data_IF_074022657691
#
_entry.id   IF_074022657691
#
_cell.length_a   1.000
_cell.length_b   1.000
_cell.length_c   1.000
_cell.angle_alpha   90.00
_cell.angle_beta   90.00
_cell.angle_gamma   90.00
#
_symmetry.space_group_name_H-M   'P 1'
#
loop_
_entity.id
_entity.type
_entity.pdbx_description
1 polymer ?
#
# COMPACT_ATOMS: atom_id res chain seq x y z
N UNK A 1 -2.16 -3.30 34.04
CA UNK A 1 -2.21 -2.01 34.32
C UNK A 1 -0.93 -1.16 33.77
N UNK A 2 -0.15 -1.88 33.90
CA UNK A 2 1.34 -0.88 33.37
C UNK A 2 1.47 -1.05 31.65
N UNK A 3 0.99 -2.45 31.34
CA UNK A 3 1.39 -2.71 29.58
C UNK A 3 0.17 -1.80 29.18
N UNK A 4 -1.46 -1.94 29.82
CA UNK A 4 -2.32 -1.20 28.88
C UNK A 4 -2.23 0.28 28.94
N UNK A 5 -1.70 0.64 30.14
CA UNK A 5 -0.93 2.41 29.88
C UNK A 5 0.41 2.78 29.10
N UNK A 6 1.29 1.87 29.09
CA UNK A 6 2.42 2.22 27.93
C UNK A 6 2.02 1.49 26.46
N UNK A 7 1.45 0.50 26.43
CA UNK A 7 1.05 0.24 24.91
C UNK A 7 -0.63 0.75 24.42
N UNK A 8 -1.50 1.18 25.26
CA UNK A 8 -2.55 2.21 25.40
C UNK A 8 -3.55 1.20 24.40
N UNK A 9 -3.43 0.14 25.07
CA UNK A 9 -4.32 -0.93 24.75
C UNK A 9 -5.59 -1.14 25.76
N UNK A 10 -6.91 -1.84 25.71
CA UNK A 10 -7.55 -2.13 26.56
C UNK A 10 -7.16 -3.25 27.55
N UNK A 11 -7.31 -3.01 29.09
CA UNK A 11 -6.95 -3.76 30.12
C UNK A 11 -8.00 -5.33 30.49
N UNK A 12 -8.99 -4.87 29.29
CA UNK A 12 -9.70 -6.31 29.15
C UNK A 12 -9.33 -7.10 28.41
N UNK A 13 -8.66 -6.70 27.44
CA UNK A 13 -8.26 -7.40 25.90
C UNK A 13 -7.16 -8.18 26.70
N UNK A 14 -6.04 -7.45 27.31
CA UNK A 14 -5.20 -8.05 28.28
C UNK A 14 -5.18 -8.90 28.40
N UNK A 15 -6.34 -8.35 29.64
CA UNK A 15 -6.74 -10.05 30.35
C UNK A 15 -7.31 -11.09 29.99
N UNK A 16 -8.32 -11.02 28.95
CA UNK A 16 -8.61 -12.15 27.85
C UNK A 16 -7.10 -12.46 27.50
N UNK A 17 -6.46 -11.76 26.66
CA UNK A 17 -5.36 -12.78 26.14
C UNK A 17 -4.46 -13.52 26.71
N UNK A 18 -4.54 -12.95 28.36
CA UNK A 18 -3.80 -13.90 29.30
C UNK A 18 -4.12 -14.64 29.44
N UNK A 19 -5.76 -14.81 29.78
CA UNK A 19 -6.44 -15.84 30.12
C UNK A 19 -6.85 -17.06 29.24
N UNK A 20 -6.48 -16.67 28.27
CA UNK A 20 -6.98 -17.84 26.87
C UNK A 20 -6.10 -19.31 27.06
N UNK A 21 -5.17 -19.58 27.85
CA UNK A 21 -4.35 -20.44 28.19
C UNK A 21 -3.40 -21.02 26.93
N UNK A 22 -3.03 -20.04 25.87
CA UNK A 22 -1.99 -20.22 25.20
C UNK A 22 -0.82 -19.54 26.36
N UNK A 23 0.50 -20.84 25.69
CA UNK A 23 1.87 -20.48 26.65
C UNK A 23 2.11 -19.41 26.04
N UNK A 24 2.21 -18.99 24.57
CA UNK A 24 2.70 -17.86 23.83
C UNK A 24 1.93 -17.27 23.42
N UNK A 25 1.43 -15.48 22.87
CA UNK A 25 0.75 -15.14 21.94
C UNK A 25 1.33 -13.68 22.05
N UNK A 26 1.22 -13.05 20.43
CA UNK A 26 1.74 -11.43 20.44
C UNK A 26 0.30 -10.62 21.17
N UNK A 27 1.16 -9.87 22.00
CA UNK A 27 0.26 -9.20 22.95
C UNK A 27 -0.11 -8.02 21.91
N UNK A 28 1.10 -7.57 21.55
CA UNK A 28 1.29 -6.13 20.54
C UNK A 28 2.27 -6.42 19.54
N UNK A 29 1.95 -5.44 18.36
CA UNK A 29 2.81 -5.64 17.06
C UNK A 29 3.53 -4.24 16.62
N UNK A 30 4.43 -4.46 16.07
CA UNK A 30 5.08 -3.10 15.38
C UNK A 30 5.12 -1.91 16.73
N UNK A 31 5.70 -2.32 17.57
CA UNK A 31 5.92 -1.26 19.19
C UNK A 31 7.08 -0.62 18.70
N UNK A 32 6.87 0.62 19.31
CA UNK A 32 8.39 1.66 19.15
C UNK A 32 9.29 1.55 20.21
N UNK A 33 10.30 1.73 20.02
CA UNK A 33 11.36 1.81 20.64
C UNK A 33 11.63 2.64 21.93
N UNK A 34 10.87 3.27 22.29
CA UNK A 34 10.69 4.05 23.69
C UNK A 34 9.80 3.30 24.40
N UNK A 35 8.43 2.83 23.65
CA UNK A 35 7.58 1.99 24.82
C UNK A 35 7.94 0.55 25.49
N UNK A 36 9.13 0.01 24.16
CA UNK A 36 9.46 -1.23 24.68
C UNK A 36 10.72 -0.67 26.09
N UNK A 37 11.47 0.41 26.09
CA UNK A 37 12.53 0.76 26.61
C UNK A 37 11.36 0.73 27.98
N UNK A 38 10.36 1.61 28.32
CA UNK A 38 9.44 1.55 29.53
C UNK A 38 8.78 0.26 30.11
N UNK A 39 8.66 -0.63 29.28
CA UNK A 39 8.08 -1.84 29.13
C UNK A 39 9.08 -2.72 30.05
N UNK A 40 10.67 -2.60 29.30
CA UNK A 40 11.90 -3.20 30.30
C UNK A 40 12.32 -2.86 31.59
N UNK A 41 12.18 -1.30 31.62
CA UNK A 41 12.14 -0.78 32.74
C UNK A 41 11.57 -0.80 33.91
N UNK A 42 9.47 -1.32 33.46
CA UNK A 42 9.02 -1.65 34.23
C UNK A 42 9.17 -3.45 34.92
N UNK A 43 10.10 -4.14 34.20
CA UNK A 43 11.23 -5.59 34.49
C UNK A 43 9.68 -6.48 35.19
N UNK A 44 8.76 -6.58 34.07
CA UNK A 44 7.48 -7.20 34.34
C UNK A 44 8.12 -8.79 33.68
N UNK A 45 7.67 -9.90 34.57
CA UNK A 45 7.96 -11.26 34.34
C UNK A 45 7.28 -11.88 32.87
N UNK A 46 8.09 -12.90 32.08
CA UNK A 46 7.19 -13.40 31.55
C UNK A 46 6.92 -12.63 29.91
N UNK A 47 7.78 -11.30 29.53
CA UNK A 47 7.60 -10.99 28.29
C UNK A 47 8.76 -10.78 27.72
N UNK A 48 8.76 -10.64 26.71
CA UNK A 48 9.90 -10.72 25.72
C UNK A 48 9.69 -10.11 24.32
N UNK A 49 10.71 -9.70 23.75
CA UNK A 49 10.31 -9.04 22.44
C UNK A 49 10.99 -9.57 21.45
N UNK A 50 10.55 -9.84 20.25
CA UNK A 50 11.20 -9.94 18.74
C UNK A 50 10.79 -8.68 17.99
N UNK A 51 12.50 -9.28 17.66
CA UNK A 51 12.83 -7.54 16.26
C UNK A 51 11.72 -7.79 15.55
N UNK A 52 11.01 -6.89 14.57
CA UNK A 52 10.40 -6.85 13.73
C UNK A 52 10.81 -5.94 12.52
N UNK A 53 10.50 -5.60 11.21
CA UNK A 53 10.62 -4.60 10.03
C UNK A 53 9.04 -4.08 10.34
N UNK A 54 9.39 -2.85 9.59
CA UNK A 54 7.84 -1.98 9.46
C UNK A 54 8.34 -1.51 8.59
N UNK A 55 7.48 -0.96 7.62
CA UNK A 55 7.41 -0.85 6.08
C UNK A 55 7.04 0.76 6.62
N UNK A 56 7.70 2.29 6.05
CA UNK A 56 7.12 3.22 6.08
C UNK A 56 7.51 4.01 5.02
N UNK A 57 6.50 4.83 4.78
CA UNK A 57 6.05 5.68 3.52
C UNK A 57 6.53 7.25 4.17
N UNK A 58 7.98 7.59 4.09
CA UNK A 58 8.29 9.30 4.61
C UNK A 58 7.26 10.34 4.07
N UNK A 59 6.87 9.90 2.98
CA UNK A 59 5.59 11.21 2.20
C UNK A 59 4.77 10.83 2.17
N UNK A 60 3.56 10.17 3.50
CA UNK A 60 2.39 10.13 3.75
C UNK A 60 1.87 9.04 2.44
N UNK A 61 1.05 10.42 1.79
CA UNK A 61 0.13 9.61 0.61
C UNK A 61 0.32 9.87 -0.49
N UNK A 62 1.75 10.43 -0.81
CA UNK A 62 2.76 10.70 -2.24
C UNK A 62 2.78 9.36 -2.71
N UNK A 63 1.77 9.82 -4.11
CA UNK A 63 1.97 8.37 -5.17
C UNK A 63 1.43 7.12 -4.27
N UNK A 64 0.58 6.95 -3.78
CA UNK A 64 -0.33 5.94 -2.72
C UNK A 64 -0.55 4.95 -3.55
N UNK A 65 -1.29 5.18 -5.01
CA UNK A 65 -1.52 4.17 -5.63
C UNK A 65 -0.73 3.53 -6.28
N UNK A 66 0.58 4.13 -6.94
CA UNK A 66 1.65 3.64 -7.32
C UNK A 66 2.57 2.81 -6.52
N UNK A 67 2.52 3.24 -4.90
CA UNK A 67 3.93 2.58 -4.07
C UNK A 67 2.64 1.20 -3.68
N UNK A 68 1.80 1.87 -3.07
CA UNK A 68 0.91 1.12 -2.42
C UNK A 68 1.14 0.86 -1.02
N UNK A 69 0.76 -0.41 -0.21
CA UNK A 69 1.24 -0.64 1.14
C UNK A 69 1.36 -2.07 0.98
N UNK A 70 1.72 -1.86 2.46
CA UNK A 70 1.65 -3.38 3.09
C UNK A 70 1.08 -4.43 4.02
N UNK A 71 0.78 -5.32 4.33
CA UNK A 71 0.04 -5.92 6.17
C UNK A 71 0.95 -5.29 7.11
N UNK A 72 0.24 -5.69 7.93
CA UNK A 72 1.08 -6.00 8.93
C UNK A 72 2.20 -7.00 9.18
N UNK A 73 2.47 -8.02 8.12
CA UNK A 73 3.29 -9.47 8.45
C UNK A 73 4.10 -8.48 7.16
N UNK A 74 4.28 -7.36 6.59
CA UNK A 74 4.94 -7.43 5.76
C UNK A 74 4.79 -7.24 4.34
N UNK A 75 3.42 -8.32 4.07
CA UNK A 75 2.92 -8.68 2.53
C UNK A 75 2.44 -7.34 2.06
N UNK A 76 2.64 -7.19 0.93
CA UNK A 76 1.90 -6.03 -0.44
C UNK A 76 1.00 -6.57 -0.52
N UNK A 77 0.11 -5.76 -0.52
CA UNK A 77 -1.60 -5.42 -0.67
C UNK A 77 -1.75 -4.61 -1.77
N UNK A 78 -1.40 -3.76 -2.09
CA UNK A 78 -1.65 -2.83 -3.32
C UNK A 78 -0.24 -2.31 -3.76
N UNK A 79 -0.36 -1.49 -5.32
CA UNK A 79 0.62 -1.26 -5.84
C UNK A 79 1.83 -2.21 -6.31
N UNK A 80 3.01 -1.08 -6.21
CA UNK A 80 4.00 -1.67 -6.47
C UNK A 80 4.59 -2.68 -5.37
N UNK A 81 4.03 -2.55 -4.45
CA UNK A 81 4.64 -3.43 -3.16
C UNK A 81 3.81 -4.74 -3.05
N UNK A 82 2.51 -5.16 -3.79
CA UNK A 82 2.15 -6.09 -3.90
C UNK A 82 2.77 -6.67 -5.32
N UNK A 83 2.99 -5.95 -6.10
CA UNK A 83 3.42 -6.27 -7.86
C UNK A 83 4.62 -6.77 -7.75
N UNK A 84 5.56 -6.56 -7.12
CA UNK A 84 6.66 -6.69 -6.34
C UNK A 84 7.48 -7.15 -5.06
N UNK A 85 6.29 -7.91 -4.54
CA UNK A 85 6.67 -8.19 -3.05
C UNK A 85 7.42 -9.56 -3.12
N UNK A 86 7.63 -10.27 -3.74
CA UNK A 86 8.85 -11.34 -3.78
C UNK A 86 10.24 -10.43 -3.88
N UNK A 87 10.05 -9.32 -4.59
CA UNK A 87 11.67 -9.12 -4.46
C UNK A 87 12.13 -7.98 -3.51
N UNK A 88 10.57 -7.03 -2.79
CA UNK A 88 10.70 -6.37 -1.80
C UNK A 88 11.41 -7.23 -0.35
N UNK A 89 10.29 -8.12 -0.12
CA UNK A 89 10.28 -8.85 1.08
C UNK A 89 11.41 -9.17 1.79
N UNK A 90 12.14 -10.19 1.01
CA UNK A 90 13.77 -10.11 1.53
C UNK A 90 13.59 -12.16 2.01
N UNK A 91 14.47 -12.15 2.43
CA UNK A 91 14.20 -13.83 2.96
C UNK A 91 13.97 -13.92 4.59
N UNK A 92 13.48 -14.06 5.51
CA UNK A 92 13.73 -14.07 7.22
C UNK A 92 14.49 -15.47 6.88
N UNK A 93 15.64 -14.96 7.66
CA UNK A 93 16.50 -15.91 8.70
C UNK A 93 15.78 -16.77 9.28
N UNK A 94 16.52 -18.31 9.74
CA UNK A 94 16.03 -19.16 10.69
C UNK A 94 17.04 -19.84 11.44
N UNK A 95 16.56 -19.72 12.59
CA UNK A 95 17.75 -20.51 13.41
C UNK A 95 16.47 -21.89 13.88
N UNK A 96 17.46 -23.05 14.13
CA UNK A 96 16.90 -24.34 14.99
C UNK A 96 17.87 -24.44 15.97
N UNK A 97 17.36 -24.67 17.10
CA UNK A 97 17.74 -24.95 18.31
C UNK A 97 17.20 -26.06 19.28
N UNK A 98 18.27 -26.73 19.91
CA UNK A 98 17.66 -28.09 20.65
C UNK A 98 17.23 -27.75 22.03
N UNK A 99 16.15 -27.94 22.17
CA UNK A 99 15.78 -27.59 23.27
C UNK A 99 15.69 -28.62 24.38
N UNK A 100 15.91 -28.93 26.08
CA UNK A 100 15.57 -29.82 27.08
C UNK A 100 14.26 -29.94 27.08
N UNK A 101 13.99 -30.93 27.76
CA UNK A 101 11.89 -30.85 28.50
C UNK A 101 11.59 -29.64 29.49
N UNK A 102 12.46 -29.13 29.69
CA UNK A 102 12.20 -27.63 30.78
C UNK A 102 12.63 -26.43 29.90
N UNK A 103 12.56 -26.69 28.03
CA UNK A 103 12.37 -25.60 27.78
C UNK A 103 13.99 -25.03 27.34
N UNK A 104 14.91 -25.20 27.74
CA UNK A 104 16.27 -24.71 28.09
C UNK A 104 17.27 -25.16 26.41
N UNK A 105 18.15 -24.35 26.09
CA UNK A 105 18.90 -25.01 24.89
C UNK A 105 20.13 -25.53 25.13
N UNK A 106 19.45 -27.01 24.96
CA UNK A 106 21.07 -27.53 25.13
C UNK A 106 22.07 -27.71 24.59
N UNK A 107 22.50 -26.53 23.43
CA UNK A 107 23.42 -26.47 22.40
C UNK A 107 23.67 -25.13 22.50
N UNK A 108 25.03 -25.01 22.95
CA UNK A 108 25.44 -23.12 22.53
C UNK A 108 25.80 -23.25 21.16
N UNK A 109 25.45 -23.92 20.33
CA UNK A 109 25.31 -24.01 18.63
C UNK A 109 24.08 -24.32 18.08
N UNK A 110 23.31 -23.53 17.61
CA UNK A 110 22.39 -24.09 16.31
C UNK A 110 22.51 -25.18 15.36
N UNK A 111 21.18 -25.93 15.48
CA UNK A 111 21.50 -27.28 14.49
C UNK A 111 21.88 -26.53 13.15
N UNK A 112 21.18 -25.53 12.94
CA UNK A 112 21.12 -25.18 11.32
C UNK A 112 20.65 -23.56 11.87
N UNK A 113 21.59 -23.03 10.71
CA UNK A 113 21.62 -21.20 10.62
C UNK A 113 21.53 -20.72 9.20
N UNK A 114 20.20 -20.03 8.95
CA UNK A 114 20.07 -19.85 7.52
C UNK A 114 20.46 -18.27 7.76
N UNK A 115 21.19 -17.23 7.04
CA UNK A 115 20.98 -15.85 7.55
C UNK A 115 20.00 -15.36 6.74
N UNK A 116 19.27 -14.24 7.11
CA UNK A 116 18.06 -13.36 6.37
C UNK A 116 19.07 -12.86 5.46
N UNK A 117 17.87 -12.89 4.02
CA UNK A 117 18.16 -12.19 2.76
C UNK A 117 17.54 -11.11 2.71
N UNK A 118 17.89 -9.73 2.69
CA UNK A 118 17.56 -7.96 2.50
C UNK A 118 16.76 -8.52 1.05
N UNK A 119 15.63 -8.18 1.26
CA UNK A 119 14.74 -7.37 0.44
C UNK A 119 15.37 -6.67 -0.69
N UNK A 120 15.50 -6.24 -2.01
CA UNK A 120 16.12 -5.47 -2.69
C UNK A 120 15.61 -3.85 -2.84
N UNK A 121 16.16 -3.02 -3.56
CA UNK A 121 15.60 -1.90 -4.03
C UNK A 121 14.52 -2.05 -5.32
N UNK A 122 13.84 -0.96 -5.28
CA UNK A 122 12.60 -0.90 -6.74
C UNK A 122 13.57 0.64 -7.04
N UNK A 123 13.80 0.89 -8.14
CA UNK A 123 13.58 2.42 -8.74
C UNK A 123 12.48 2.55 -9.73
N UNK A 124 11.63 3.54 -9.64
CA UNK A 124 10.75 3.62 -10.46
C UNK A 124 11.05 4.96 -11.11
N UNK A 125 10.33 4.91 -12.58
CA UNK A 125 10.25 6.54 -13.45
C UNK A 125 9.74 7.44 -13.09
N UNK A 126 8.52 7.39 -11.72
CA UNK A 126 8.20 8.19 -11.43
C UNK A 126 9.32 9.54 -11.09
N UNK A 127 8.89 10.74 -11.94
CA UNK A 127 9.78 12.46 -10.93
C UNK A 127 8.77 12.49 -9.87
N UNK A 128 9.77 12.56 -8.54
CA UNK A 128 9.02 13.45 -7.76
C UNK A 128 8.23 15.11 -7.66
N UNK A 129 8.74 15.76 -8.94
CA UNK A 129 8.65 17.22 -8.99
C UNK A 129 7.56 16.84 -9.77
N UNK A 130 7.51 16.21 -10.57
CA UNK A 130 6.58 15.75 -12.08
C UNK A 130 5.01 15.22 -10.60
N UNK A 131 5.42 14.53 -9.72
CA UNK A 131 4.31 13.69 -9.64
C UNK A 131 3.52 14.74 -8.49
N UNK A 132 4.75 15.62 -7.67
CA UNK A 132 3.86 16.42 -6.49
C UNK A 132 3.25 17.75 -7.49
N UNK A 133 2.81 17.66 -8.57
CA UNK A 133 2.69 18.95 -9.18
C UNK A 133 1.41 18.61 -9.62
N UNK A 134 1.36 17.34 -9.99
CA UNK A 134 -0.02 16.43 -10.64
C UNK A 134 -0.54 16.71 -9.34
N UNK A 135 0.12 15.96 -8.10
CA UNK A 135 -0.88 15.93 -7.11
C UNK A 135 -2.04 16.82 -6.61
N UNK A 136 -1.03 18.29 -6.40
CA UNK A 136 -1.30 19.17 -6.49
C UNK A 136 -2.52 19.71 -7.39
N UNK A 137 -2.52 19.98 -8.58
CA UNK A 137 -3.19 20.03 -9.51
C UNK A 137 -4.90 19.09 -9.52
N UNK A 138 -4.62 17.79 -9.74
CA UNK A 138 -5.91 17.17 -9.29
C UNK A 138 -6.37 16.72 -8.34
N UNK A 139 -5.62 17.59 -6.82
CA UNK A 139 -6.80 18.29 -5.52
C UNK A 139 -7.64 19.24 -5.69
N UNK A 140 -7.11 19.75 -6.60
CA UNK A 140 -7.50 21.30 -6.97
C UNK A 140 -8.67 20.91 -8.23
N UNK A 141 -8.63 20.18 -8.94
CA UNK A 141 -9.75 20.10 -10.30
C UNK A 141 -10.61 19.04 -9.02
N UNK A 142 -10.50 18.47 -8.23
CA UNK A 142 -11.13 17.47 -7.41
C UNK A 142 -12.15 18.21 -6.67
N UNK A 143 -11.55 18.99 -5.93
CA UNK A 143 -12.68 20.49 -5.29
C UNK A 143 -13.36 21.47 -6.50
N UNK A 144 -12.61 22.02 -7.29
CA UNK A 144 -13.21 22.72 -7.75
C UNK A 144 -14.38 22.55 -8.16
N UNK A 145 -14.18 21.37 -8.95
CA UNK A 145 -15.67 20.56 -9.77
C UNK A 145 -16.20 19.62 -9.11
N UNK A 146 -16.05 19.55 -8.02
CA UNK A 146 -16.87 18.69 -6.91
C UNK A 146 -17.01 17.68 -7.55
N UNK A 147 -15.84 16.90 -8.06
CA UNK A 147 -15.65 15.78 -8.72
C UNK A 147 -15.59 14.88 -7.97
N UNK A 148 -16.30 13.25 -8.56
CA UNK A 148 -16.20 11.85 -7.74
C UNK A 148 -14.70 11.20 -7.69
N UNK A 149 -14.09 11.65 -8.70
CA UNK A 149 -12.55 11.35 -8.56
C UNK A 149 -12.16 12.18 -10.01
N UNK A 150 -10.56 12.24 -9.82
CA UNK A 150 -10.12 12.74 -10.51
C UNK A 150 -8.69 12.24 -11.22
N UNK A 151 -8.00 11.79 -12.52
CA UNK A 151 -7.00 10.85 -12.75
C UNK A 151 -6.16 11.85 -13.83
N UNK A 152 -4.78 11.96 -13.39
CA UNK A 152 -4.07 12.04 -13.96
C UNK A 152 -2.92 11.56 -14.47
N UNK A 153 -2.27 11.40 -15.30
CA UNK A 153 -0.96 10.18 -15.82
C UNK A 153 0.16 11.16 -17.10
N UNK A 154 1.05 11.52 -16.45
CA UNK A 154 2.33 11.71 -17.49
C UNK A 154 3.06 10.85 -17.66
N UNK A 155 3.23 10.57 -19.16
CA UNK A 155 4.01 9.83 -19.17
C UNK A 155 5.20 10.47 -20.82
N UNK A 156 6.46 9.98 -20.37
CA UNK A 156 7.46 10.62 -21.68
C UNK A 156 7.09 9.80 -23.21
N UNK A 157 6.97 10.64 -23.89
CA UNK A 157 6.41 10.22 -25.18
C UNK A 157 7.20 9.44 -26.44
N UNK A 158 8.40 9.19 -25.97
CA UNK A 158 9.79 8.51 -26.85
C UNK A 158 10.37 7.55 -26.31
N UNK A 159 10.06 6.91 -24.62
CA UNK A 159 10.52 5.94 -23.90
C UNK A 159 9.40 5.03 -23.76
N UNK A 160 7.92 6.22 -23.17
CA UNK A 160 6.77 5.38 -22.91
C UNK A 160 6.83 5.30 -20.69
N UNK A 161 8.08 5.64 -20.66
CA UNK A 161 7.92 5.84 -18.78
C UNK A 161 7.08 6.73 -18.61
N UNK A 162 6.76 6.02 -17.10
CA UNK A 162 5.73 7.22 -16.92
C UNK A 162 6.19 7.95 -15.56
N UNK A 163 5.94 9.08 -15.83
CA UNK A 163 6.64 9.78 -15.20
C UNK A 163 6.27 10.33 -13.87
N UNK A 164 4.73 10.16 -13.84
CA UNK A 164 3.59 11.10 -12.57
C UNK A 164 2.58 10.06 -13.01
N UNK A 165 1.54 9.24 -11.81
CA UNK A 165 0.37 9.04 -11.75
C UNK A 165 -0.29 9.35 -10.75
N UNK A 166 -1.64 9.58 -10.92
CA UNK A 166 -2.07 10.23 -10.31
C UNK A 166 -3.90 9.93 -9.79
N UNK A 167 -4.44 9.28 -8.80
CA UNK A 167 -5.80 9.14 -8.71
C UNK A 167 -5.92 10.10 -7.32
N UNK A 168 -7.34 10.99 -7.35
CA UNK A 168 -8.09 11.09 -6.30
C UNK A 168 -9.52 10.71 -6.37
N UNK A 169 -10.24 10.57 -4.79
CA UNK A 169 -9.44 10.78 -3.69
C UNK A 169 -8.32 9.38 -3.27
N UNK A 170 -7.24 9.84 -3.13
CA UNK A 170 -6.08 8.64 -2.24
C UNK A 170 -6.67 8.07 -0.82
N UNK A 171 -5.50 7.72 -0.52
CA UNK A 171 -5.27 7.07 0.99
C UNK A 171 -3.90 7.10 1.54
N UNK A 172 -3.47 6.79 2.76
CA UNK A 172 -2.45 7.43 3.56
C UNK A 172 -2.01 5.68 3.36
N UNK A 173 -0.58 5.26 2.61
CA UNK A 173 0.17 3.82 2.77
C UNK A 173 0.60 3.89 4.40
N UNK A 174 1.22 4.87 5.42
CA UNK A 174 0.88 4.61 6.46
C UNK A 174 -0.39 4.08 7.67
N UNK A 175 -1.69 4.40 7.06
CA UNK A 175 -2.80 4.24 7.34
C UNK A 175 -3.51 4.13 6.91
N UNK A 176 -3.78 2.83 5.75
CA UNK A 176 -4.37 2.43 4.91
C UNK A 176 -5.80 2.54 4.81
N UNK A 177 -6.07 1.60 6.53
CA UNK A 177 -6.98 1.29 6.91
C UNK A 177 -8.66 2.65 7.13
N UNK A 178 -7.76 3.92 7.41
CA UNK A 178 -8.38 4.62 7.66
C UNK A 178 -8.92 5.46 6.60
N UNK A 179 -9.70 6.10 5.78
CA UNK A 179 -10.54 6.75 5.00
C UNK A 179 -9.99 8.14 5.20
N UNK A 180 -9.59 8.81 4.19
CA UNK A 180 -9.12 10.27 4.08
C UNK A 180 -10.17 11.35 3.51
N UNK A 181 -11.50 10.70 2.72
CA UNK A 181 -12.02 11.52 1.93
C UNK A 181 -13.87 11.15 2.57
N UNK A 182 -14.71 11.36 3.25
CA UNK A 182 -16.13 11.45 3.17
C UNK A 182 -16.39 10.16 2.45
N UNK A 183 -16.25 9.97 0.97
CA UNK A 183 -16.85 9.22 0.13
C UNK A 183 -16.65 7.22 0.45
N UNK A 184 -15.43 7.32 1.29
CA UNK A 184 -14.91 6.04 1.34
C UNK A 184 -15.29 5.47 3.01
N UNK A 185 -15.86 6.86 3.53
CA UNK A 185 -16.13 6.73 5.13
C UNK A 185 -17.10 6.43 4.97
N UNK A 186 -17.77 6.86 4.37
CA UNK A 186 -19.75 6.76 4.41
C UNK A 186 -19.43 4.59 3.98
N UNK A 187 -18.97 4.87 3.14
CA UNK A 187 -19.25 3.12 2.54
C UNK A 187 -18.94 2.68 3.57
N UNK A 188 -17.51 2.26 4.37
CA UNK A 188 -17.14 1.78 4.85
C UNK A 188 -17.89 2.13 6.32
N UNK A 189 -18.28 2.95 7.10
CA UNK A 189 -19.08 2.84 8.24
C UNK A 189 -20.81 2.05 7.47
N UNK A 190 -21.06 2.09 6.40
CA UNK A 190 -22.26 1.65 6.39
C UNK A 190 -22.09 0.15 5.75
N UNK A 191 -21.30 -0.58 6.36
CA UNK A 191 -20.69 -2.04 5.93
C UNK A 191 -21.35 -2.67 7.33
N UNK A 192 -21.69 -3.67 6.72
CA UNK A 192 -22.78 -4.30 8.04
C UNK A 192 -21.83 -5.29 8.99
N UNK A 193 -20.65 -5.97 7.97
CA UNK A 193 -19.95 -6.97 8.37
C UNK A 193 -18.33 -6.44 8.17
N UNK A 194 -17.34 -7.13 8.61
CA UNK A 194 -16.38 -6.99 8.68
C UNK A 194 -15.83 -7.37 7.42
N UNK A 195 -16.34 -8.44 6.49
CA UNK A 195 -16.21 -8.87 5.38
C UNK A 195 -16.46 -7.76 4.57
N UNK A 196 -18.14 -6.92 4.52
CA UNK A 196 -18.11 -5.93 3.80
C UNK A 196 -17.14 -4.72 3.92
N UNK A 197 -16.69 -4.55 5.41
CA UNK A 197 -15.77 -3.11 5.14
C UNK A 197 -14.20 -3.90 4.47
N UNK A 198 -14.05 -4.80 4.48
CA UNK A 198 -13.08 -5.70 3.85
C UNK A 198 -12.66 -4.78 2.40
N UNK A 199 -14.28 -5.62 1.65
CA UNK A 199 -14.40 -5.12 0.59
C UNK A 199 -14.11 -3.86 0.28
N UNK A 200 -15.10 -2.81 0.68
CA UNK A 200 -14.99 -1.56 0.80
C UNK A 200 -13.05 -1.09 0.87
N UNK A 201 -13.06 -1.22 1.74
CA UNK A 201 -10.97 -1.05 2.11
C UNK A 201 -10.24 -1.51 0.74
N UNK A 202 -10.47 -2.86 -0.15
CA UNK A 202 -9.79 -3.29 -1.40
C UNK A 202 -10.27 -2.24 -2.50
N UNK A 203 -11.38 -1.61 -2.64
CA UNK A 203 -12.18 -0.76 -3.53
C UNK A 203 -11.51 0.34 -3.36
N UNK A 204 -11.08 1.01 -2.14
CA UNK A 204 -10.22 2.29 -1.84
C UNK A 204 -8.35 2.08 -2.73
N UNK A 205 -8.08 1.24 -1.87
CA UNK A 205 -6.93 0.23 -2.11
C UNK A 205 -6.55 0.63 -3.71
N UNK A 206 -7.29 -0.09 -4.44
CA UNK A 206 -7.57 -0.49 -6.14
C UNK A 206 -7.02 0.84 -6.64
N UNK A 207 -6.31 1.09 -7.85
CA UNK A 207 -5.63 2.13 -8.69
C UNK A 207 -6.58 2.21 -9.39
N UNK A 208 -7.81 3.29 -10.17
CA UNK A 208 -8.57 3.77 -10.63
C UNK A 208 -7.41 3.84 -12.34
N UNK A 209 -6.64 4.25 -11.85
CA UNK A 209 -5.93 4.23 -13.32
C UNK A 209 -5.27 3.21 -14.21
N UNK A 210 -5.39 2.21 -13.39
CA UNK A 210 -4.99 1.03 -13.98
C UNK A 210 -5.73 -0.35 -14.13
N UNK A 211 -7.19 0.27 -13.51
CA UNK A 211 -8.05 -1.16 -13.02
C UNK A 211 -9.77 -0.52 -13.58
N UNK A 212 -9.84 0.89 -13.85
CA UNK A 212 -11.28 0.71 -14.26
C UNK A 212 -11.08 1.32 -15.67
N UNK A 213 -11.93 1.05 -16.00
CA UNK A 213 -12.37 1.77 -17.32
C UNK A 213 -13.75 2.43 -17.42
N UNK A 214 -13.42 3.51 -18.79
CA UNK A 214 -14.20 4.45 -19.11
C UNK A 214 -14.51 4.85 -20.84
N UNK A 215 -15.58 5.18 -20.80
CA UNK A 215 -16.02 5.63 -22.23
C UNK A 215 -15.09 6.92 -22.61
N UNK A 216 -13.99 6.61 -23.50
CA UNK A 216 -13.32 7.44 -23.94
C UNK A 216 -13.43 8.76 -24.63
N UNK A 217 -14.84 8.39 -25.63
CA UNK A 217 -15.20 9.62 -25.97
C UNK A 217 -13.85 10.29 -27.46
N UNK A 218 -13.92 11.47 -27.62
CA UNK A 218 -13.14 11.83 -28.48
C UNK A 218 -11.46 11.64 -28.80
N UNK A 219 -10.81 11.44 -27.44
CA UNK A 219 -9.84 11.03 -27.23
C UNK A 219 -9.38 9.78 -27.54
N UNK A 220 -10.54 9.31 -28.15
CA UNK A 220 -10.00 7.35 -29.04
C UNK A 220 -9.89 8.18 -30.06
N UNK A 221 -10.34 9.13 -30.94
CA UNK A 221 -9.54 9.76 -32.28
C UNK A 221 -8.40 9.86 -32.96
N UNK A 222 -6.77 9.64 -31.68
CA UNK A 222 -6.12 9.70 -31.75
C UNK A 222 -5.71 8.55 -31.77
N UNK A 223 -6.09 7.41 -31.22
CA UNK A 223 -6.12 6.01 -31.89
C UNK A 223 -6.49 5.30 -33.27
N UNK A 224 -7.02 6.38 -33.79
CA UNK A 224 -8.15 6.12 -34.61
C UNK A 224 -7.15 6.59 -36.01
N UNK A 225 -6.90 8.07 -35.63
CA UNK A 225 -5.79 8.74 -36.40
C UNK A 225 -4.41 8.30 -37.11
N UNK A 226 -3.68 7.44 -35.71
CA UNK A 226 -2.70 6.88 -35.72
C UNK A 226 -2.45 5.81 -36.36
N UNK A 227 -3.60 5.05 -36.03
CA UNK A 227 -4.04 3.08 -37.08
C UNK A 227 -4.00 3.90 -38.42
N UNK A 228 -4.88 4.78 -38.73
CA UNK A 228 -4.60 5.52 -40.09
C UNK A 228 -3.52 5.76 -40.83
N UNK A 229 -2.63 6.43 -40.19
CA UNK A 229 -1.12 6.71 -40.68
C UNK A 229 0.05 6.24 -40.86
N UNK A 230 -0.08 4.95 -39.89
CA UNK A 230 0.39 3.99 -39.79
C UNK A 230 0.43 3.22 -40.76
N UNK A 231 -0.74 2.69 -41.38
CA UNK A 231 -1.41 2.09 -42.48
C UNK A 231 -1.44 2.58 -43.74
N UNK A 232 -0.64 4.00 -43.64
CA UNK A 232 -0.31 4.46 -44.97
C UNK A 232 -2.03 4.32 -45.43
N UNK A 233 -3.36 4.82 -45.11
CA UNK A 233 -4.77 5.12 -45.23
C UNK A 233 -4.52 7.19 -45.93
N UNK A 234 -3.99 7.53 -44.77
CA UNK A 234 -4.02 9.02 -45.01
C UNK A 234 -2.90 9.20 -44.73
N UNK A 235 -2.15 10.80 -44.93
CA UNK A 235 -0.97 11.43 -44.87
C UNK A 235 -1.45 13.05 -43.90
N UNK A 236 -0.53 13.73 -43.34
CA UNK A 236 -1.05 14.58 -42.32
C UNK A 236 -1.56 15.48 -42.82
N UNK A 237 -1.17 16.09 -44.32
CA UNK A 237 -1.87 17.50 -44.98
C UNK A 237 -2.76 16.68 -45.54
N UNK A 238 -3.02 15.92 -45.61
CA UNK A 238 -4.20 15.36 -45.96
C UNK A 238 -5.98 16.23 -45.75
N UNK A 239 -6.35 16.50 -46.88
CA UNK A 239 -7.97 17.15 -46.29
C UNK A 239 -8.95 16.83 -46.21
N UNK A 240 -10.03 16.36 -45.04
CA UNK A 240 -11.59 15.46 -45.44
C UNK A 240 -12.67 16.88 -45.40
N UNK A 241 -13.70 16.85 -46.06
CA UNK A 241 -14.56 17.12 -46.48
C UNK A 241 -15.90 16.95 -45.34
N UNK A 242 -15.52 17.31 -44.16
CA UNK A 242 -16.88 16.88 -43.30
C UNK A 242 -18.03 17.51 -43.44
N UNK A 243 -19.31 16.62 -43.91
CA UNK A 243 -20.12 17.52 -44.61
C UNK A 243 -21.12 16.88 -43.61
N UNK A 244 -20.65 16.30 -42.34
CA UNK A 244 -21.53 16.40 -40.85
C UNK A 244 -22.31 14.76 -41.30
N UNK A 245 -22.49 14.11 -42.57
CA UNK A 245 -23.24 12.49 -42.31
C UNK A 245 -22.29 11.44 -43.07
N UNK A 246 -22.48 10.11 -42.74
CA UNK A 246 -21.84 9.46 -43.45
C UNK A 246 -22.92 8.50 -44.45
N UNK A 247 -22.80 8.28 -45.54
CA UNK A 247 -23.81 7.80 -46.52
C UNK A 247 -23.77 6.10 -45.89
#
# INVERSE_FOLDING_TARGET
>A
ETLSKILELDKEEIKKSLSSGKKRFALAKNIDSDKVKKIREAKISGIWFEQSSRRYYPYGKFASYVIGHVSNENVGLAGVEASFNTYLKGIPGREIFIKDARNREISTNSLSYNEPVNGRNLILTIDEVIQHHMERAVEQALVDNNAKRVIAIAMDPQTGDILGMVSKPDYDPNDSRTPLYPLFQEKIDAALSDEEKLKELYTMWRNPAVNDIYEPGSPFKVVTASAALEEGLVYPEEWFNDIGYTE
#
